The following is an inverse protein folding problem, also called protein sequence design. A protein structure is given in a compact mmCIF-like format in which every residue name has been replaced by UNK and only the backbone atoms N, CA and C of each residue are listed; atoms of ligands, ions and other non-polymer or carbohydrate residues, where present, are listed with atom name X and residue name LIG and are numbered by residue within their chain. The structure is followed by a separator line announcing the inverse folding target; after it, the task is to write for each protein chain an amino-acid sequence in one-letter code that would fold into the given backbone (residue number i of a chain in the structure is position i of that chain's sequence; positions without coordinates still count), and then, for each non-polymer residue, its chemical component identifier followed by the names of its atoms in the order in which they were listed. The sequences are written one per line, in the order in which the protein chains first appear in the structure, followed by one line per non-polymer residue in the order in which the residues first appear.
data_IF_036263080371
#
_entry.id   IF_036263080371
#
_cell.length_a   1.000
_cell.length_b   1.000
_cell.length_c   1.000
_cell.angle_alpha   90.00
_cell.angle_beta   90.00
_cell.angle_gamma   90.00
#
_symmetry.space_group_name_H-M   'P 1'
#
loop_
_entity.id
_entity.type
_entity.pdbx_description
1 polymer ?
#
# COMPACT_ATOMS: atom_id res chain seq x y z
N UNK A 1 3.33 30.45 33.68
CA UNK A 1 2.80 29.86 32.64
C UNK A 1 3.81 28.72 31.77
N UNK A 2 3.47 27.86 31.24
CA UNK A 2 3.95 27.02 30.38
C UNK A 2 3.63 26.21 29.66
N UNK A 3 3.36 26.29 28.70
CA UNK A 3 2.35 25.52 27.58
C UNK A 3 3.31 24.26 27.28
N UNK A 4 2.13 23.34 27.63
CA UNK A 4 2.56 21.92 27.45
C UNK A 4 1.99 21.84 25.71
N UNK A 5 3.22 21.63 25.11
CA UNK A 5 2.53 21.24 23.16
C UNK A 5 2.44 19.64 23.93
N UNK A 6 1.22 19.37 23.47
CA UNK A 6 0.97 17.72 23.10
C UNK A 6 0.86 17.80 21.85
N UNK A 7 1.66 16.94 21.10
CA UNK A 7 1.43 16.68 19.82
C UNK A 7 1.45 15.52 19.52
N UNK A 8 -0.06 15.38 19.02
CA UNK A 8 -1.00 14.14 19.07
C UNK A 8 -0.51 13.49 17.86
N UNK A 9 0.72 12.49 17.61
CA UNK A 9 1.12 11.74 16.80
C UNK A 9 -0.58 10.57 16.95
N UNK A 10 -1.03 11.24 15.28
CA UNK A 10 -1.50 9.58 14.56
C UNK A 10 -0.83 8.96 14.40
N UNK A 11 -0.70 8.07 14.66
CA UNK A 11 0.16 6.71 14.55
C UNK A 11 -1.01 6.01 12.95
N UNK A 12 -0.53 5.61 12.20
CA UNK A 12 -0.89 4.87 11.16
C UNK A 12 -0.24 4.06 10.55
N UNK A 13 -0.17 2.71 10.82
CA UNK A 13 0.33 1.90 10.65
C UNK A 13 -0.09 1.15 8.98
N UNK A 14 0.97 0.56 8.25
CA UNK A 14 0.29 -0.10 7.17
C UNK A 14 0.48 -1.26 7.26
N UNK A 15 -1.00 -1.72 8.13
CA UNK A 15 -0.86 -3.63 8.21
C UNK A 15 -1.43 -4.27 6.63
N UNK A 16 -1.44 -5.50 6.81
CA UNK A 16 -1.64 -6.27 5.81
C UNK A 16 -1.72 -7.72 6.11
N UNK A 17 -3.14 -8.14 5.73
CA UNK A 17 -3.73 -9.80 5.83
C UNK A 17 -3.51 -10.18 6.98
N UNK A 18 -4.48 -10.15 7.79
CA UNK A 18 -4.24 -11.34 9.21
C UNK A 18 -5.44 -12.18 9.54
N UNK A 19 -5.34 -13.47 9.71
CA UNK A 19 -6.14 -14.07 10.78
C UNK A 19 -5.77 -15.14 11.73
N UNK A 20 -6.19 -15.70 13.07
CA UNK A 20 -5.82 -16.63 13.62
C UNK A 20 -6.73 -17.67 14.28
N UNK A 21 -6.28 -18.81 14.78
CA UNK A 21 -7.42 -19.44 15.36
C UNK A 21 -6.63 -20.45 16.42
N UNK A 22 -7.19 -20.27 17.85
CA UNK A 22 -7.35 -21.20 18.76
C UNK A 22 -5.49 -21.99 19.58
N UNK A 23 -5.90 -21.45 20.85
CA UNK A 23 -6.02 -22.28 21.83
C UNK A 23 -4.63 -22.12 23.33
N UNK A 24 -5.37 -22.02 24.63
CA UNK A 24 -5.00 -21.94 25.92
C UNK A 24 -4.31 -20.78 26.62
N UNK A 25 -4.89 -20.82 27.54
CA UNK A 25 -4.49 -19.15 28.70
C UNK A 25 -3.40 -20.11 29.62
N UNK A 26 -2.48 -19.48 29.20
CA UNK A 26 -1.17 -19.23 30.33
C UNK A 26 -1.22 -17.80 30.53
N UNK A 27 -1.02 -18.14 32.26
CA UNK A 27 -1.34 -16.02 33.34
C UNK A 27 0.02 -16.53 33.22
N UNK A 28 0.81 -15.34 32.57
CA UNK A 28 2.28 -14.87 32.82
C UNK A 28 1.85 -13.43 33.16
N UNK A 29 1.98 -12.93 34.24
CA UNK A 29 2.08 -11.27 34.54
C UNK A 29 3.76 -10.80 34.36
N UNK A 30 3.45 -9.67 33.39
CA UNK A 30 4.32 -8.57 33.47
C UNK A 30 4.93 -7.99 31.88
N UNK A 31 4.78 -6.62 32.15
CA UNK A 31 4.95 -5.39 31.55
C UNK A 31 4.22 -5.31 30.49
N UNK A 32 3.54 -4.02 30.59
CA UNK A 32 2.44 -3.15 29.54
C UNK A 32 3.44 -2.67 28.80
N UNK A 33 3.78 -3.72 27.85
CA UNK A 33 3.97 -3.21 26.53
C UNK A 33 2.95 -2.50 25.63
N UNK A 34 2.17 -1.57 25.22
CA UNK A 34 1.28 -0.87 24.48
C UNK A 34 1.40 -1.04 23.14
N UNK A 35 1.48 -2.61 22.53
CA UNK A 35 1.04 -2.52 21.64
C UNK A 35 -0.10 -2.92 21.45
N UNK A 36 -0.92 -1.82 20.68
CA UNK A 36 -2.01 -1.20 20.00
C UNK A 36 -1.90 -2.21 18.96
N UNK A 37 -2.96 -3.06 18.99
CA UNK A 37 -3.09 -4.21 18.24
C UNK A 37 -3.96 -3.44 16.77
N UNK A 38 -3.25 -4.27 15.16
CA UNK A 38 -3.92 -3.40 13.91
C UNK A 38 -5.34 -4.23 14.17
N UNK A 39 -5.83 -3.15 12.88
CA UNK A 39 -6.82 -3.60 12.48
C UNK A 39 -6.99 -4.62 11.14
N UNK A 40 -7.90 -5.86 10.88
CA UNK A 40 -7.24 -6.43 10.26
C UNK A 40 -8.41 -6.42 8.61
N UNK A 41 -7.45 -6.18 7.86
CA UNK A 41 -8.01 -5.85 6.37
C UNK A 41 -7.42 -6.68 5.25
N UNK A 42 -8.48 -6.61 4.22
CA UNK A 42 -8.19 -7.21 2.94
C UNK A 42 -8.56 -5.85 1.75
N UNK A 43 -7.46 -6.02 0.84
CA UNK A 43 -7.94 -4.89 0.04
C UNK A 43 -7.68 -6.00 -1.76
N UNK A 44 -8.56 -6.27 -2.13
CA UNK A 44 -8.56 -6.83 -3.60
C UNK A 44 -8.87 -5.74 -4.57
N UNK A 45 -8.38 -5.66 -5.83
CA UNK A 45 -8.69 -5.10 -7.31
C UNK A 45 -8.92 -6.18 -8.06
N UNK A 46 -10.45 -6.65 -8.06
CA UNK A 46 -11.26 -7.40 -9.38
C UNK A 46 -10.49 -6.72 -10.92
N UNK A 47 -10.18 -7.72 -11.22
CA UNK A 47 -9.86 -7.61 -12.76
C UNK A 47 -9.05 -6.93 -13.60
N UNK A 48 -8.99 -6.03 -13.49
CA UNK A 48 -8.11 -4.87 -14.51
C UNK A 48 -8.09 -3.51 -13.24
N UNK A 49 -6.41 -3.11 -12.40
CA UNK A 49 -5.90 -2.36 -12.15
C UNK A 49 -5.86 -1.23 -13.42
N UNK A 50 -6.55 -1.51 -15.10
CA UNK A 50 -6.65 -0.32 -15.53
C UNK A 50 -7.75 0.07 -16.16
N UNK A 51 -7.75 1.70 -15.60
CA UNK A 51 -9.56 2.62 -15.61
C UNK A 51 -9.66 2.59 -17.41
N UNK A 52 -10.44 2.92 -17.80
CA UNK A 52 -10.96 3.12 -19.14
C UNK A 52 -11.60 1.82 -19.94
N UNK A 53 -11.60 0.84 -20.04
CA UNK A 53 -11.36 -0.13 -20.51
C UNK A 53 -12.18 -0.90 -20.16
N UNK A 54 -12.73 -0.98 -18.59
CA UNK A 54 -13.96 -1.62 -18.05
C UNK A 54 -14.19 -0.63 -16.44
N UNK A 55 -14.86 -1.31 -15.76
CA UNK A 55 -15.37 -0.82 -14.53
C UNK A 55 -14.57 -1.25 -13.61
N UNK A 56 -13.30 -0.87 -13.09
CA UNK A 56 -12.65 -0.97 -12.30
C UNK A 56 -13.29 -0.49 -10.87
N UNK A 57 -12.52 -1.69 -9.97
CA UNK A 57 -13.11 -1.17 -8.37
C UNK A 57 -12.17 -2.68 -7.53
N UNK A 58 -12.22 -1.86 -6.15
CA UNK A 58 -11.61 -2.68 -5.36
C UNK A 58 -12.05 -2.50 -4.13
N UNK A 59 -13.02 -3.75 -3.39
CA UNK A 59 -13.46 -4.40 -2.28
C UNK A 59 -12.11 -4.22 -0.87
N UNK A 60 -13.19 -3.41 0.14
CA UNK A 60 -12.40 -3.59 1.04
C UNK A 60 -12.85 -4.51 1.91
N UNK A 61 -12.28 -5.68 2.26
CA UNK A 61 -12.90 -7.04 3.67
C UNK A 61 -12.35 -6.30 4.89
N UNK A 62 -13.02 -6.15 5.99
CA UNK A 62 -12.62 -6.34 7.17
C UNK A 62 -12.61 -7.97 7.66
N UNK A 63 -11.61 -8.62 8.20
CA UNK A 63 -11.72 -9.70 9.09
C UNK A 63 -11.94 -9.86 10.38
N UNK A 64 -12.31 -11.12 10.77
CA UNK A 64 -12.47 -11.22 12.14
C UNK A 64 -11.74 -11.41 13.07
N UNK A 65 -11.44 -10.40 14.37
CA UNK A 65 -12.50 -10.07 14.89
C UNK A 65 -12.99 -8.41 14.57
N UNK A 66 -12.55 -8.37 13.32
CA UNK A 66 -12.87 -6.88 12.93
C UNK A 66 -13.60 -6.40 12.01
N UNK A 67 -15.00 -6.88 12.00
CA UNK A 67 -15.81 -6.91 11.26
C UNK A 67 -16.74 -5.64 11.79
N UNK A 68 -16.86 -5.22 12.56
CA UNK A 68 -17.73 -3.71 12.96
C UNK A 68 -16.55 -2.59 12.89
N UNK A 69 -15.20 -2.54 12.19
CA UNK A 69 -14.24 -1.46 11.94
C UNK A 69 -14.76 -0.27 11.24
N UNK A 70 -14.47 0.86 11.07
CA UNK A 70 -15.08 1.76 10.45
C UNK A 70 -13.92 2.08 9.26
N UNK A 71 -14.83 1.96 8.33
CA UNK A 71 -13.82 2.27 6.98
C UNK A 71 -13.79 3.25 6.50
N UNK A 72 -12.56 3.80 5.87
CA UNK A 72 -12.56 5.01 5.33
C UNK A 72 -11.77 4.98 3.67
N UNK A 73 -12.40 5.31 2.67
CA UNK A 73 -11.40 5.39 1.33
C UNK A 73 -11.25 6.87 0.95
N UNK A 74 -10.18 6.38 -0.36
CA UNK A 74 -9.86 7.91 -0.59
C UNK A 74 -8.78 7.83 -1.61
N UNK A 75 -7.53 9.05 -2.01
CA UNK A 75 -6.31 8.67 -2.46
C UNK A 75 -5.22 8.87 -1.41
N UNK A 76 -4.40 7.84 -1.92
CA UNK A 76 -2.92 7.64 -1.11
C UNK A 76 -1.37 8.61 -1.46
N UNK A 77 -1.83 8.90 -2.59
CA UNK A 77 -1.40 10.74 -3.07
C UNK A 77 -2.00 11.63 -4.04
N UNK A 78 -1.38 12.69 -3.77
CA UNK A 78 -1.97 13.85 -5.06
C UNK A 78 -1.97 13.38 -6.53
N UNK A 79 -2.77 13.37 -7.04
CA UNK A 79 -2.80 13.36 -8.70
C UNK A 79 -3.25 14.81 -9.14
N UNK A 80 -2.79 15.06 -10.73
CA UNK A 80 -3.19 16.32 -10.97
C UNK A 80 -5.13 15.82 -11.42
N UNK A 81 -5.80 15.97 -10.54
CA UNK A 81 -7.25 15.85 -10.56
C UNK A 81 -7.54 16.46 -9.35
N UNK A 82 -8.84 17.60 -9.77
CA UNK A 82 -9.98 18.10 -8.84
C UNK A 82 -11.27 17.40 -8.24
N UNK A 83 -10.76 15.71 -9.18
CA UNK A 83 -12.23 15.07 -9.09
C UNK A 83 -12.24 14.12 -7.31
N UNK A 84 -12.62 14.64 -6.74
CA UNK A 84 -12.75 13.31 -5.01
C UNK A 84 -12.91 11.72 -5.60
N UNK A 85 -12.26 11.02 -5.31
CA UNK A 85 -12.52 9.64 -5.81
C UNK A 85 -14.25 9.35 -5.60
N UNK A 86 -14.65 8.05 -6.04
CA UNK A 86 -16.10 7.66 -5.94
C UNK A 86 -16.35 7.47 -4.67
N UNK A 87 -17.57 7.35 -4.41
CA UNK A 87 -18.03 7.01 -2.72
C UNK A 87 -17.53 5.75 -3.12
N UNK A 88 -17.58 4.82 -1.95
CA UNK A 88 -17.84 3.69 -1.32
C UNK A 88 -19.50 2.95 -1.22
N UNK A 89 -19.53 2.10 -1.52
CA UNK A 89 -20.48 1.38 -1.50
C UNK A 89 -21.05 -0.14 -1.12
N UNK A 90 -21.95 -0.77 -0.66
CA UNK A 90 -22.35 -1.85 -0.28
C UNK A 90 -21.71 -3.27 -1.27
N UNK A 91 -21.36 -4.22 -0.23
CA UNK A 91 -21.26 -5.54 -1.13
C UNK A 91 -22.11 -6.20 -0.66
N UNK A 92 -22.12 -7.77 -1.33
CA UNK A 92 -22.91 -8.64 -1.09
C UNK A 92 -23.29 -9.50 -0.07
N UNK A 93 -21.88 -9.50 0.26
CA UNK A 93 -20.85 -9.67 1.56
C UNK A 93 -21.31 -8.75 2.56
N UNK A 94 -22.14 -8.96 3.80
CA UNK A 94 -22.12 -7.82 4.97
C UNK A 94 -20.76 -7.54 5.15
N UNK A 95 -20.95 -6.32 5.78
CA UNK A 95 -19.10 -5.88 6.29
C UNK A 95 -18.15 -5.36 5.41
N UNK A 96 -18.30 -6.07 4.36
CA UNK A 96 -17.65 -5.51 2.92
C UNK A 96 -17.86 -3.80 2.47
N UNK A 97 -16.86 -3.14 1.91
CA UNK A 97 -17.56 -1.77 0.90
C UNK A 97 -16.83 -1.89 -0.28
N UNK A 98 -16.90 -1.28 -0.99
CA UNK A 98 -16.41 -1.50 -2.50
C UNK A 98 -16.05 -0.17 -3.06
N UNK A 99 -15.41 0.29 -3.95
CA UNK A 99 -15.73 1.65 -4.72
C UNK A 99 -15.58 1.12 -5.75
N UNK A 100 -16.29 1.58 -6.33
CA UNK A 100 -16.71 1.25 -8.17
C UNK A 100 -16.24 2.44 -8.89
N UNK A 101 -15.10 2.25 -9.60
CA UNK A 101 -14.79 3.59 -11.05
C UNK A 101 -16.03 2.94 -12.09
N UNK A 102 -16.27 4.21 -12.25
CA UNK A 102 -17.35 5.08 -13.44
C UNK A 102 -17.13 4.61 -14.88
N UNK A 103 -17.33 4.10 -15.69
CA UNK A 103 -16.84 4.10 -17.28
C UNK A 103 -17.45 5.31 -17.87
N UNK A 104 -16.63 5.94 -18.42
CA UNK A 104 -17.00 7.55 -19.31
C UNK A 104 -16.35 9.03 -18.10
N UNK A 105 -16.80 9.34 -18.59
CA UNK A 105 -17.03 11.10 -17.84
C UNK A 105 -15.56 11.48 -17.72
N UNK A 106 -14.72 11.21 -18.38
CA UNK A 106 -13.00 11.15 -17.71
C UNK A 106 -12.60 10.80 -16.60
N UNK A 107 -13.55 9.60 -16.25
CA UNK A 107 -12.56 8.32 -15.54
C UNK A 107 -11.57 7.31 -15.86
N UNK A 108 -11.57 7.66 -17.56
CA UNK A 108 -10.21 6.92 -17.91
C UNK A 108 -9.05 7.77 -17.23
N UNK A 109 -9.03 8.76 -17.11
CA UNK A 109 -8.17 10.09 -16.66
C UNK A 109 -7.99 9.95 -15.29
N UNK A 110 -9.34 10.65 -14.64
CA UNK A 110 -9.46 11.08 -12.87
C UNK A 110 -9.80 9.26 -12.43
N UNK A 111 -9.62 8.67 -12.91
CA UNK A 111 -9.62 7.13 -12.08
C UNK A 111 -8.25 6.67 -11.60
N UNK A 112 -6.81 7.32 -12.63
CA UNK A 112 -5.76 6.65 -12.28
C UNK A 112 -5.23 7.63 -10.74
N UNK A 113 -4.53 6.82 -10.49
CA UNK A 113 -3.16 6.94 -9.24
C UNK A 113 -3.63 5.79 -7.80
N UNK A 114 -3.00 6.50 -6.92
CA UNK A 114 -3.10 5.29 -5.73
C UNK A 114 -4.20 5.53 -4.91
N UNK A 115 -4.91 4.65 -4.48
CA UNK A 115 -5.95 4.71 -3.50
C UNK A 115 -5.70 3.75 -2.16
N UNK A 116 -6.83 4.30 -0.94
CA UNK A 116 -6.39 3.39 -0.12
C UNK A 116 -7.96 2.55 0.46
N UNK A 117 -7.87 1.70 1.16
CA UNK A 117 -9.13 1.51 2.14
C UNK A 117 -7.92 1.62 3.72
N UNK A 118 -8.74 2.28 4.59
CA UNK A 118 -8.21 2.73 5.83
C UNK A 118 -8.95 2.04 6.93
N UNK A 119 -8.94 1.05 8.12
CA UNK A 119 -9.45 0.84 9.16
C UNK A 119 -8.87 1.31 10.38
N UNK A 120 -10.28 1.72 11.00
CA UNK A 120 -10.01 2.38 12.09
C UNK A 120 -10.84 1.52 13.25
N UNK A 121 -10.38 1.49 14.60
CA UNK A 121 -11.10 1.11 15.63
C UNK A 121 -11.01 1.60 17.25
N UNK A 122 -11.15 1.97 18.02
CA UNK A 122 -10.97 2.56 19.02
C UNK A 122 -9.56 1.86 19.34
N UNK A 123 -8.94 2.17 20.35
CA UNK A 123 -7.58 1.57 21.35
C UNK A 123 -7.17 0.77 20.42
N UNK A 124 -7.03 0.59 18.90
CA UNK A 124 -6.24 -0.24 17.86
C UNK A 124 -5.47 0.92 16.52
N UNK A 125 -4.62 0.50 16.44
CA UNK A 125 -3.64 0.90 15.38
C UNK A 125 -4.27 1.18 13.90
N UNK A 126 -4.45 1.97 13.52
CA UNK A 126 -4.89 2.08 12.16
C UNK A 126 -4.14 1.80 10.56
N UNK A 127 -4.76 0.71 10.23
CA UNK A 127 -4.84 -0.11 9.30
C UNK A 127 -4.97 0.59 7.76
N UNK A 128 -3.53 0.90 7.54
CA UNK A 128 -4.41 1.36 6.12
C UNK A 128 -3.79 0.85 4.43
N UNK A 129 -4.23 0.05 4.04
CA UNK A 129 -4.20 -0.69 2.80
C UNK A 129 -4.17 0.06 1.08
N UNK A 130 -3.25 0.26 0.43
CA UNK A 130 -3.00 1.13 -0.43
C UNK A 130 -2.92 -0.14 -2.02
N UNK A 131 -3.73 0.57 -2.77
CA UNK A 131 -4.24 0.16 -4.10
C UNK A 131 -3.85 1.10 -5.40
N UNK A 132 -3.51 0.48 -6.74
CA UNK A 132 -3.64 1.05 -8.14
C UNK A 132 -4.71 1.21 -9.23
N UNK A 133 -4.91 2.42 -9.48
CA UNK A 133 -5.34 1.98 -10.96
C UNK A 133 -4.34 2.68 -11.57
N UNK A 134 -3.98 1.65 -13.29
CA UNK A 134 -3.50 2.91 -14.12
C UNK A 134 -4.07 2.73 -15.18
N UNK A 135 -3.85 3.49 -16.33
CA UNK A 135 -4.46 3.96 -17.33
C UNK A 135 -3.96 2.63 -18.23
N UNK A 136 -5.35 2.10 -19.20
CA UNK A 136 -4.39 0.95 -20.18
C UNK A 136 -3.77 1.52 -21.05
N UNK A 137 -3.81 3.33 -21.64
CA UNK A 137 -2.90 3.66 -22.31
C UNK A 137 -2.00 4.42 -21.58
N UNK A 138 -1.58 4.04 -20.45
CA UNK A 138 -0.25 3.98 -19.91
C UNK A 138 0.91 3.95 -20.58
N UNK A 139 1.97 5.07 -20.24
CA UNK A 139 3.23 5.04 -20.90
C UNK A 139 4.17 4.52 -20.50
N UNK A 140 3.93 4.23 -19.16
CA UNK A 140 4.99 3.72 -18.11
C UNK A 140 4.14 2.63 -17.29
N UNK A 141 4.53 1.40 -17.31
CA UNK A 141 4.29 0.45 -16.23
C UNK A 141 5.39 -0.35 -15.79
N UNK A 142 5.30 -0.85 -14.53
CA UNK A 142 6.74 -1.55 -13.90
C UNK A 142 7.03 -2.61 -14.74
N UNK A 143 8.77 -2.80 -14.46
CA UNK A 143 9.44 -3.64 -15.45
C UNK A 143 9.36 -4.94 -14.70
N UNK A 144 9.31 -4.98 -13.36
CA UNK A 144 8.74 -6.38 -12.91
C UNK A 144 7.44 -7.01 -12.50
N UNK A 145 6.43 -6.32 -13.54
CA UNK A 145 4.99 -6.32 -13.21
C UNK A 145 4.31 -6.36 -11.65
N UNK A 146 5.12 -5.72 -10.88
CA UNK A 146 4.54 -5.18 -9.06
C UNK A 146 4.75 -3.79 -9.06
N UNK A 147 3.42 -3.64 -8.32
CA UNK A 147 2.85 -2.26 -8.31
C UNK A 147 4.04 -1.80 -6.37
N UNK A 148 4.45 -2.31 -6.13
CA UNK A 148 4.86 -2.34 -4.73
C UNK A 148 6.59 -3.07 -4.47
N UNK A 149 7.42 -2.46 -3.72
CA UNK A 149 8.61 -3.26 -3.36
C UNK A 149 8.42 -2.80 -1.64
N UNK A 150 8.58 -4.14 -1.40
CA UNK A 150 8.93 -3.82 0.36
C UNK A 150 10.80 -4.09 0.59
N UNK A 151 11.33 -3.48 0.89
CA UNK A 151 12.75 -3.54 1.31
C UNK A 151 12.49 -3.53 3.26
N UNK A 152 13.75 -3.37 4.03
CA UNK A 152 14.38 -2.92 5.34
C UNK A 152 15.14 -1.85 5.24
N UNK A 153 14.77 -0.77 6.37
CA UNK A 153 15.53 -0.11 6.88
C UNK A 153 17.17 -0.24 6.37
N UNK A 154 18.40 0.89 5.69
CA UNK A 154 19.77 0.04 5.62
C UNK A 154 19.68 -0.54 4.63
N UNK A 155 18.84 -1.65 3.85
CA UNK A 155 19.21 -2.23 2.52
C UNK A 155 19.77 -1.19 1.60
N UNK A 156 21.05 -1.82 0.89
CA UNK A 156 21.68 -1.14 -0.16
C UNK A 156 21.31 -1.95 -1.41
N UNK A 157 21.56 -0.98 -2.55
CA UNK A 157 21.60 -1.33 -3.87
C UNK A 157 19.73 -1.45 -4.06
N UNK A 158 18.88 -0.90 -3.48
CA UNK A 158 17.48 -0.66 -4.12
C UNK A 158 16.98 -0.26 -5.11
N UNK A 159 16.07 -0.68 -5.95
CA UNK A 159 16.22 0.20 -7.41
C UNK A 159 14.14 0.04 -7.35
N UNK A 160 13.75 1.14 -8.06
CA UNK A 160 12.51 1.16 -8.51
C UNK A 160 12.95 1.35 -10.00
N UNK A 161 12.15 0.15 -10.69
CA UNK A 161 12.42 0.49 -12.41
C UNK A 161 10.91 0.21 -13.06
N UNK A 162 10.98 1.10 -14.21
CA UNK A 162 9.86 1.36 -15.24
C UNK A 162 10.32 1.44 -16.23
N UNK A 163 9.29 0.17 -17.35
CA UNK A 163 9.19 0.10 -18.64
C UNK A 163 8.41 1.20 -19.43
N UNK A 164 9.02 1.45 -19.94
CA UNK A 164 8.68 2.66 -21.22
C UNK A 164 8.15 1.84 -22.16
N UNK A 165 6.54 2.46 -22.54
CA UNK A 165 5.65 1.75 -23.22
C UNK A 165 5.42 3.11 -24.66
N UNK A 166 5.52 4.32 -24.50
CA UNK A 166 5.25 4.87 -25.93
C UNK A 166 5.89 6.12 -25.40
N UNK A 167 6.56 7.37 -26.44
CA UNK A 167 6.91 8.11 -26.48
C UNK A 167 6.52 9.27 -26.16
N UNK A 168 6.44 10.65 -25.45
CA UNK A 168 6.19 11.58 -25.45
C UNK A 168 4.75 12.14 -26.51
N UNK A 169 3.78 12.74 -26.50
CA UNK A 169 3.10 13.51 -27.45
C UNK A 169 3.58 14.72 -27.35
N UNK A 170 4.31 15.73 -26.45
CA UNK A 170 5.04 16.99 -27.03
C UNK A 170 6.37 16.74 -26.92
N UNK A 171 6.75 17.43 -28.01
CA UNK A 171 8.55 17.55 -28.30
C UNK A 171 9.33 18.20 -27.03
N UNK A 172 10.26 18.08 -26.83
CA UNK A 172 11.42 18.00 -25.98
C UNK A 172 10.89 17.62 -24.35
N UNK A 173 10.20 16.36 -24.43
CA UNK A 173 9.16 16.29 -23.14
C UNK A 173 10.68 15.28 -22.46
N UNK A 174 10.95 15.73 -21.22
CA UNK A 174 11.43 14.64 -19.90
C UNK A 174 10.90 14.17 -19.08
N UNK A 175 11.90 12.86 -18.89
CA UNK A 175 10.86 11.52 -18.17
C UNK A 175 11.55 12.44 -16.88
N UNK A 176 10.25 12.47 -15.69
CA UNK A 176 10.48 12.82 -14.12
C UNK A 176 9.65 12.18 -13.60
N UNK A 177 10.43 11.65 -12.16
CA UNK A 177 9.75 11.65 -11.46
C UNK A 177 9.15 12.29 -10.14
N UNK A 178 8.42 11.98 -9.36
CA UNK A 178 7.54 12.71 -8.53
C UNK A 178 7.31 11.86 -6.94
N UNK A 179 7.55 11.98 -5.95
CA UNK A 179 7.23 11.56 -4.70
C UNK A 179 6.20 12.29 -4.06
N UNK A 180 4.76 11.10 -3.60
CA UNK A 180 3.65 11.75 -2.35
C UNK A 180 3.43 12.63 -3.41
N UNK A 181 3.35 13.05 -4.87
CA UNK A 181 2.43 13.93 -5.66
C UNK A 181 3.27 15.49 -5.05
N UNK A 182 4.06 15.85 -4.75
CA UNK A 182 4.57 17.03 -4.46
C UNK A 182 6.35 16.90 -4.53
N UNK A 183 6.73 16.33 -4.27
CA UNK A 183 8.46 16.35 -4.57
C UNK A 183 8.78 15.74 -6.18
N UNK A 184 9.61 16.55 -6.37
CA UNK A 184 9.93 16.45 -7.88
C UNK A 184 11.51 15.80 -7.59
N UNK A 185 11.80 14.72 -8.21
CA UNK A 185 12.71 13.99 -8.04
C UNK A 185 14.02 14.09 -9.42
N UNK A 186 14.45 15.50 -9.41
CA UNK A 186 15.10 16.31 -10.79
C UNK A 186 16.59 15.35 -10.62
N UNK A 187 16.87 14.84 -9.77
CA UNK A 187 18.68 14.04 -9.93
C UNK A 187 17.76 12.59 -11.07
N UNK A 188 17.18 11.91 -11.09
CA UNK A 188 16.49 11.12 -11.96
C UNK A 188 15.79 11.49 -13.27
N UNK A 189 16.14 12.70 -13.55
CA UNK A 189 15.31 13.25 -14.91
C UNK A 189 15.72 12.60 -16.20
N UNK A 190 15.16 12.11 -17.25
CA UNK A 190 15.25 11.44 -17.94
C UNK A 190 15.76 10.01 -18.05
N UNK A 191 15.44 9.60 -16.67
CA UNK A 191 15.58 8.06 -16.15
C UNK A 191 14.39 7.70 -15.97
N UNK A 192 14.43 6.12 -16.06
CA UNK A 192 12.97 5.20 -16.02
C UNK A 192 13.80 4.79 -14.77
N UNK A 193 14.53 4.33 -14.21
CA UNK A 193 14.66 3.24 -12.77
C UNK A 193 14.92 4.99 -11.74
N UNK A 194 15.06 4.65 -10.60
CA UNK A 194 15.71 4.68 -8.99
C UNK A 194 16.68 4.23 -8.48
N UNK A 195 17.91 4.66 -8.75
CA UNK A 195 19.12 3.32 -8.08
C UNK A 195 19.26 4.96 -6.77
N UNK A 196 18.91 4.15 -5.67
CA UNK A 196 18.87 4.55 -4.18
C UNK A 196 20.74 4.69 -3.94
N UNK A 197 21.10 5.45 -4.19
CA UNK A 197 22.81 5.41 -3.53
C UNK A 197 23.04 4.74 -2.29
N UNK A 198 22.55 5.78 -1.39
CA UNK A 198 22.70 5.21 0.04
C UNK A 198 21.83 4.85 0.60
N UNK A 199 22.32 3.85 1.84
CA UNK A 199 21.39 2.52 2.16
C UNK A 199 19.86 3.59 2.73
N UNK A 200 18.72 2.73 1.98
CA UNK A 200 17.50 2.83 2.56
C UNK A 200 16.67 3.44 3.18
N UNK A 201 16.20 4.78 3.68
CA UNK A 201 15.97 5.23 5.15
C UNK A 201 14.08 5.00 5.04
N UNK A 202 14.02 5.03 6.13
CA UNK A 202 12.38 4.84 6.52
C UNK A 202 11.67 6.77 6.15
N UNK A 203 12.39 7.55 6.07
CA UNK A 203 11.97 8.54 4.96
C UNK A 203 11.64 8.38 3.02
N UNK A 204 12.47 7.13 2.81
CA UNK A 204 12.08 7.11 1.62
C UNK A 204 11.60 6.23 0.83
N UNK A 205 10.73 5.64 2.13
CA UNK A 205 8.92 5.27 1.74
C UNK A 205 8.51 6.47 0.88
N UNK A 206 7.52 5.84 0.04
CA UNK A 206 6.06 6.66 -0.50
C UNK A 206 5.62 6.27 -1.70
N UNK A 207 5.37 6.42 -2.28
CA UNK A 207 4.44 6.51 -3.81
C UNK A 207 5.42 7.13 -5.02
N UNK A 208 5.87 6.78 -6.15
CA UNK A 208 6.97 7.33 -6.82
C UNK A 208 5.75 7.38 -8.12
N UNK A 209 5.75 8.70 -8.56
CA UNK A 209 4.86 8.88 -10.00
C UNK A 209 6.17 9.14 -11.31
N UNK A 210 5.73 8.03 -11.85
CA UNK A 210 6.72 8.90 -13.23
C UNK A 210 5.95 9.11 -14.70
N UNK A 211 5.92 10.35 -14.96
CA UNK A 211 5.52 10.95 -16.17
C UNK A 211 6.44 11.39 -17.39
N UNK A 212 6.03 11.93 -18.37
CA UNK A 212 6.45 13.29 -19.38
C UNK A 212 6.42 14.47 -18.72
N UNK A 213 7.03 15.26 -18.55
CA UNK A 213 6.72 16.68 -17.70
C UNK A 213 5.71 17.27 -18.39
N UNK A 214 5.87 17.76 -19.77
CA UNK A 214 4.57 18.35 -20.30
C UNK A 214 3.02 17.73 -20.59
N UNK A 215 3.22 16.15 -19.68
CA UNK A 215 1.83 15.61 -19.95
C UNK A 215 1.20 15.06 -18.62
N UNK A 216 1.70 15.82 -17.18
CA UNK A 216 1.61 14.93 -16.23
C UNK A 216 -0.08 15.05 -15.63
N UNK A 217 -0.56 16.08 -16.29
CA UNK A 217 -2.29 16.43 -16.56
C UNK A 217 -2.78 15.16 -17.34
N UNK A 218 -2.19 14.45 -17.70
CA UNK A 218 -2.79 13.45 -18.59
C UNK A 218 -2.96 12.32 -18.30
N UNK A 219 -2.92 12.01 -16.79
CA UNK A 219 -2.24 10.92 -16.02
C UNK A 219 -2.12 9.60 -16.20
N UNK A 220 -1.69 9.97 -17.33
CA UNK A 220 -0.95 8.54 -18.11
C UNK A 220 0.76 7.88 -17.89
N UNK A 221 1.16 8.57 -16.21
CA UNK A 221 2.37 8.15 -15.70
C UNK A 221 1.90 6.58 -15.41
N UNK A 222 3.21 6.21 -14.83
CA UNK A 222 3.25 5.18 -14.27
C UNK A 222 3.50 5.18 -12.18
N UNK A 223 2.82 4.65 -11.56
CA UNK A 223 2.55 4.38 -9.87
C UNK A 223 3.32 3.40 -9.74
N UNK A 224 4.61 3.53 -8.75
CA UNK A 224 5.23 2.52 -7.93
C UNK A 224 5.32 3.08 -6.75
N UNK A 225 5.09 1.77 -5.40
CA UNK A 225 5.05 2.02 -4.21
C UNK A 225 6.46 1.45 -3.26
N UNK A 226 7.44 2.23 -2.86
CA UNK A 226 8.41 1.85 -1.99
C UNK A 226 7.95 1.74 -0.55
N UNK A 227 7.51 0.46 0.11
CA UNK A 227 7.66 0.03 1.38
C UNK A 227 9.04 -0.25 2.24
N UNK A 228 9.25 0.56 3.61
CA UNK A 228 10.47 0.61 3.96
C UNK A 228 9.85 0.14 5.38
N UNK A 229 10.42 -1.44 5.82
CA UNK A 229 10.07 -1.45 7.20
C UNK A 229 11.31 -1.06 7.99
N UNK A 230 11.00 -0.55 9.09
CA UNK A 230 11.59 0.19 10.14
C UNK A 230 12.27 -0.43 11.24
N UNK A 231 12.74 -1.54 11.18
CA UNK A 231 13.79 -2.83 11.28
C UNK A 231 14.41 -3.69 10.00
N UNK A 232 15.77 -3.76 10.32
CA UNK A 232 16.24 -4.43 9.42
C UNK A 232 16.00 -5.91 9.28
N UNK A 233 16.18 -6.59 7.90
CA UNK A 233 16.20 -7.64 7.53
C UNK A 233 16.18 -8.99 8.98
N UNK A 234 14.84 -9.62 8.83
CA UNK A 234 14.44 -10.56 10.04
C UNK A 234 14.69 -10.30 11.40
N UNK A 235 14.39 -8.43 11.65
CA UNK A 235 14.37 -7.90 12.87
C UNK A 235 12.63 -7.32 12.95
N UNK A 236 12.70 -6.95 14.30
CA UNK A 236 10.82 -6.24 14.34
C UNK A 236 10.88 -5.70 16.08
N UNK A 237 9.98 -4.54 16.19
CA UNK A 237 10.08 -3.56 17.38
C UNK A 237 11.15 -2.53 17.36
N UNK A 238 10.45 -1.33 16.72
CA UNK A 238 11.06 -0.65 16.51
C UNK A 238 10.87 0.49 17.72
N UNK A 239 11.64 1.56 18.18
CA UNK A 239 13.35 1.90 17.43
C UNK A 239 14.47 0.89 17.54
N UNK A 240 14.34 0.11 18.52
CA UNK A 240 15.18 -0.61 18.98
C UNK A 240 15.47 -2.13 18.02
N UNK A 241 14.41 -2.57 17.70
CA UNK A 241 14.58 -3.95 16.45
C UNK A 241 15.02 -4.90 17.61
N UNK A 242 15.17 -4.88 18.59
CA UNK A 242 15.64 -6.31 18.90
C UNK A 242 14.87 -7.62 18.95
N UNK A 243 13.59 -7.90 18.77
CA UNK A 243 12.76 -8.73 18.42
C UNK A 243 13.25 -9.32 17.09
N UNK A 244 13.26 -10.68 17.20
CA UNK A 244 13.82 -11.50 16.15
C UNK A 244 12.54 -11.96 15.24
N UNK A 245 12.41 -11.65 13.77
CA UNK A 245 11.06 -12.39 13.17
C UNK A 245 11.73 -13.94 13.35
N UNK A 246 10.34 -14.49 13.27
CA UNK A 246 10.49 -15.98 12.45
C UNK A 246 10.40 -16.45 11.35
N UNK A 247 10.24 -17.26 10.93
CA UNK A 247 10.41 -17.42 9.36
C UNK A 247 9.35 -17.60 8.85
N UNK A 248 8.90 -16.70 7.38
CA UNK A 248 7.78 -16.22 6.98
C UNK A 248 7.97 -16.97 5.58
N UNK A 249 7.04 -18.33 5.33
CA UNK A 249 7.05 -18.76 4.29
C UNK A 249 6.08 -17.98 3.02
N UNK A 250 6.59 -18.92 1.68
CA UNK A 250 5.46 -18.75 0.44
C UNK A 250 5.09 -17.34 0.24
N UNK A 251 6.30 -16.39 0.66
CA UNK A 251 6.87 -14.69 0.36
C UNK A 251 6.09 -14.48 1.24
N UNK A 252 5.21 -14.77 2.33
CA UNK A 252 5.40 -13.83 3.61
C UNK A 252 6.24 -12.69 4.10
N UNK A 253 5.50 -11.70 4.84
CA UNK A 253 6.46 -10.89 5.36
C UNK A 253 6.55 -10.38 6.83
N UNK A 254 8.03 -10.64 7.44
CA UNK A 254 7.81 -9.86 8.80
C UNK A 254 7.48 -8.69 9.41
N UNK A 255 6.07 -8.54 9.86
CA UNK A 255 5.93 -7.49 10.21
C UNK A 255 6.83 -6.67 11.15
N UNK A 256 7.26 -5.48 10.96
CA UNK A 256 8.32 -4.77 11.51
C UNK A 256 7.81 -4.42 13.05
N UNK A 257 6.46 -4.40 13.23
CA UNK A 257 6.03 -3.84 14.39
C UNK A 257 5.99 -4.78 15.34
N UNK A 258 5.14 -6.39 14.90
CA UNK A 258 4.67 -6.84 15.90
C UNK A 258 5.45 -8.08 16.21
N UNK A 259 6.37 -8.42 14.44
CA UNK A 259 6.75 -9.83 14.58
C UNK A 259 5.81 -11.09 13.73
N UNK A 260 4.98 -10.83 13.52
CA UNK A 260 4.64 -11.86 12.85
C UNK A 260 4.02 -11.60 11.19
N UNK A 261 4.08 -12.93 10.78
CA UNK A 261 4.18 -13.18 9.47
C UNK A 261 3.00 -12.37 9.03
N UNK A 262 3.01 -11.69 7.59
CA UNK A 262 2.01 -10.71 7.08
C UNK A 262 1.93 -11.99 5.31
N UNK A 263 0.79 -12.92 5.67
CA UNK A 263 1.12 -13.89 4.84
C UNK A 263 0.38 -13.55 3.14
N UNK A 264 0.74 -14.13 1.90
CA UNK A 264 0.19 -13.67 1.04
C UNK A 264 -1.37 -14.49 0.58
N UNK A 265 -2.02 -13.96 -0.26
CA UNK A 265 -3.90 -14.80 -0.15
C UNK A 265 -3.45 -16.12 -0.78
N UNK A 266 -4.34 -16.65 -0.04
CA UNK A 266 -4.25 -18.34 -0.04
C UNK A 266 -3.84 -19.38 0.90
N UNK A 267 -2.67 -18.37 1.71
CA UNK A 267 -1.96 -18.54 2.94
C UNK A 267 -2.45 -18.19 4.38
N UNK A 268 -1.62 -18.85 5.11
CA UNK A 268 -2.17 -18.52 5.86
C UNK A 268 -1.80 -19.04 7.49
N UNK A 269 -1.52 -19.13 8.89
CA UNK A 269 -1.01 -19.08 10.15
C UNK A 269 0.43 -18.64 10.31
N UNK A 270 0.99 -18.85 11.93
CA UNK A 270 1.94 -18.07 12.00
C UNK A 270 3.24 -17.43 11.49
N UNK A 271 3.47 -18.70 10.17
CA UNK A 271 4.35 -18.74 9.65
C UNK A 271 4.15 -18.66 8.00
N UNK A 272 2.76 -18.62 7.73
CA UNK A 272 2.27 -18.67 6.53
C UNK A 272 2.51 -20.12 5.71
N UNK A 273 2.82 -21.11 6.28
CA UNK A 273 2.65 -22.50 5.89
C UNK A 273 1.38 -23.39 5.11
N UNK A 274 0.31 -22.75 6.00
CA UNK A 274 -0.81 -23.37 6.10
C UNK A 274 -1.99 -23.22 4.68
N UNK A 275 -1.92 -23.58 3.73
CA UNK A 275 -3.20 -22.94 2.72
C UNK A 275 -4.56 -23.01 2.99
N UNK A 276 -4.92 -22.56 2.87
CA UNK A 276 -6.44 -21.99 3.16
C UNK A 276 -7.18 -22.40 1.90
N UNK A 277 -8.16 -23.30 2.43
CA UNK A 277 -8.94 -24.20 1.57
C UNK A 277 -10.40 -23.42 1.05
N UNK A 278 -10.22 -22.30 0.21
CA UNK A 278 -11.28 -21.17 0.07
C UNK A 278 -11.40 -21.45 -1.47
N UNK A 279 -11.82 -22.03 -2.15
CA UNK A 279 -12.80 -21.36 -3.42
C UNK A 279 -13.51 -19.90 -3.56
N UNK A 280 -12.95 -18.29 -3.49
CA UNK A 280 -13.52 -17.62 -3.85
C UNK A 280 -14.38 -17.58 -5.07
N UNK A 281 -15.19 -17.62 -5.52
CA UNK A 281 -16.13 -17.74 -6.62
C UNK A 281 -16.70 -16.22 -6.76
N UNK A 282 -15.38 -15.42 -7.71
CA UNK A 282 -15.57 -13.89 -7.72
C UNK A 282 -16.52 -14.63 -9.04
N UNK A 283 -18.16 -14.59 -8.44
CA UNK A 283 -18.86 -13.68 -9.48
C UNK A 283 -18.67 -12.26 -10.16
#
# INVERSE_FOLDING_TARGET
MVASNHRTYHRVTSAYIIYHAHSKLYVVRTLISEVSEVVHITVLTTSYTNVGTSSGQYPCFPSEPDRDTTLSFGRSAPIPTDRSPPPDVGHSLPFVRRVIFPTGDGWDRDGFGPFYCEASKPDRDVTRVTTFFQRNDAKFISSDELFTKTVNVNDTGVMISMTSRSNPDANDNVITWRKDGSEVLTPFDGQTEISFQNPIQTSDQGIYEIYYDNERNQNRGGVYRLIVRECPAGKWGPPECYGICDKCYNVGVCDDKSGLCICPNNFKGQNCLEKMMVEIDLD
#
